data_IF_777105136115
#
_entry.id   IF_777105136115
#
_cell.length_a   1.000
_cell.length_b   1.000
_cell.length_c   1.000
_cell.angle_alpha   90.00
_cell.angle_beta   90.00
_cell.angle_gamma   90.00
#
_symmetry.space_group_name_H-M   'P 1'
#
loop_
_entity.id
_entity.type
_entity.pdbx_description
1 polymer ?
#
# COMPACT_ATOMS: atom_id res chain seq x y z
N UNK A 1 4.49 6.05 -7.11
CA UNK A 1 5.75 6.64 -5.37
C UNK A 1 4.54 6.58 -4.44
N UNK A 2 3.54 7.40 -4.31
CA UNK A 2 2.56 7.37 -3.00
C UNK A 2 2.06 5.76 -2.84
N UNK A 3 1.95 5.46 -4.08
CA UNK A 3 1.21 3.94 -3.55
C UNK A 3 2.36 2.67 -3.01
N UNK A 4 3.26 2.98 -3.79
CA UNK A 4 4.41 2.43 -2.76
C UNK A 4 4.87 2.54 -1.30
N UNK A 5 4.83 4.01 -1.38
CA UNK A 5 5.12 4.41 0.31
C UNK A 5 4.23 3.77 1.01
N UNK A 6 2.91 3.64 0.80
CA UNK A 6 2.10 3.79 2.01
C UNK A 6 2.08 2.20 1.82
N UNK A 7 2.06 1.83 1.12
CA UNK A 7 2.21 0.29 0.69
C UNK A 7 2.75 -0.47 1.95
N UNK A 8 4.27 0.10 2.06
CA UNK A 8 5.35 -0.07 2.58
C UNK A 8 5.12 0.56 4.23
N UNK A 9 4.70 2.05 4.10
CA UNK A 9 4.60 2.63 5.81
C UNK A 9 3.65 2.36 6.51
N UNK A 10 2.83 2.03 5.92
CA UNK A 10 1.20 2.51 6.18
C UNK A 10 0.86 0.99 6.87
N UNK A 11 1.58 -0.15 6.56
CA UNK A 11 0.80 -1.55 7.26
C UNK A 11 1.53 -1.22 8.76
N UNK A 12 0.51 -2.15 9.04
CA UNK A 12 0.86 -2.53 10.67
C UNK A 12 1.70 -3.65 10.86
N UNK A 13 2.01 -4.41 10.04
CA UNK A 13 2.88 -5.38 9.67
C UNK A 13 3.95 -5.12 8.49
N UNK A 14 5.29 -6.33 9.17
CA UNK A 14 5.99 -6.31 8.15
C UNK A 14 5.64 -7.01 6.73
N UNK A 15 6.67 -6.62 5.61
CA UNK A 15 6.02 -7.02 4.49
C UNK A 15 6.25 -8.63 4.30
N UNK A 16 7.08 -9.20 5.15
CA UNK A 16 6.91 -10.97 5.16
C UNK A 16 6.02 -11.53 6.50
N UNK A 17 5.29 -10.94 6.89
CA UNK A 17 4.24 -11.30 8.11
C UNK A 17 3.43 -12.86 7.76
N UNK A 18 4.47 -13.77 8.73
CA UNK A 18 3.71 -15.34 8.61
C UNK A 18 2.19 -15.05 8.92
N UNK A 19 1.31 -14.76 9.38
CA UNK A 19 0.12 -14.34 9.59
C UNK A 19 -0.47 -13.06 9.50
N UNK A 20 -1.22 -13.50 7.93
CA UNK A 20 -1.88 -12.49 7.07
C UNK A 20 -3.19 -11.78 8.25
N UNK A 21 -3.40 -12.35 9.19
CA UNK A 21 -4.74 -11.64 10.53
C UNK A 21 -4.27 -10.58 10.98
N UNK A 22 -2.70 -10.39 10.79
CA UNK A 22 -2.25 -9.27 11.96
C UNK A 22 -1.68 -8.41 10.76
N UNK A 23 -2.03 -8.16 9.50
CA UNK A 23 -1.79 -7.28 8.48
C UNK A 23 -3.15 -6.22 8.05
N UNK A 24 -2.78 -4.75 8.41
CA UNK A 24 -3.76 -4.31 8.18
C UNK A 24 -3.61 -2.89 7.86
N UNK A 25 -4.07 -1.91 7.15
CA UNK A 25 -4.18 -0.81 6.84
C UNK A 25 -3.99 0.45 8.14
N UNK A 26 -2.91 0.98 8.70
CA UNK A 26 -2.63 2.55 9.47
C UNK A 26 -3.34 3.18 9.03
N UNK A 27 -4.80 3.69 8.83
CA UNK A 27 -5.52 5.23 8.37
C UNK A 27 -4.88 5.79 9.24
N UNK A 28 -4.27 6.14 10.55
CA UNK A 28 -3.42 7.70 10.90
C UNK A 28 -2.64 7.72 10.05
N UNK A 29 -1.67 6.52 9.75
CA UNK A 29 -0.07 6.83 9.05
C UNK A 29 -0.16 6.91 7.53
N UNK A 30 -1.58 6.81 7.03
CA UNK A 30 -1.88 7.11 5.65
C UNK A 30 -2.03 8.78 5.74
N UNK A 31 -2.92 9.23 6.88
CA UNK A 31 -3.59 10.50 6.46
C UNK A 31 -2.77 11.11 6.83
N UNK A 32 -1.74 11.07 7.66
CA UNK A 32 -0.42 11.71 7.88
C UNK A 32 0.58 11.72 6.62
N UNK A 33 0.94 10.83 6.22
CA UNK A 33 1.23 10.90 4.72
C UNK A 33 1.19 11.33 3.99
N UNK A 34 -0.29 11.39 3.40
CA UNK A 34 -1.10 12.11 2.16
C UNK A 34 -1.31 13.13 2.39
N UNK A 35 -1.24 14.13 3.76
CA UNK A 35 -1.06 15.31 3.82
C UNK A 35 0.20 16.10 4.09
N UNK A 36 1.11 15.16 4.06
CA UNK A 36 2.43 15.55 3.92
C UNK A 36 3.00 15.35 2.68
N UNK A 37 2.79 14.45 1.64
CA UNK A 37 3.04 14.60 -0.13
C UNK A 37 1.96 15.35 -0.61
N UNK A 38 0.62 15.53 -0.51
CA UNK A 38 0.05 16.73 -0.89
C UNK A 38 0.57 18.06 -0.77
N UNK A 39 1.29 18.52 0.44
CA UNK A 39 2.03 19.90 1.40
C UNK A 39 3.22 19.62 0.08
N UNK A 40 3.93 18.45 -0.03
CA UNK A 40 5.34 19.12 -0.88
C UNK A 40 4.48 18.80 -2.30
N UNK A 41 3.62 17.98 -2.97
CA UNK A 41 2.98 18.42 -4.29
C UNK A 41 2.66 19.90 -4.79
N UNK A 42 2.66 20.93 -3.25
CA UNK A 42 2.51 22.12 -3.69
C UNK A 42 1.30 22.73 -4.94
N UNK A 43 0.35 21.65 -5.25
CA UNK A 43 -0.89 21.66 -6.21
C UNK A 43 -0.59 21.55 -7.45
N UNK A 44 0.85 20.58 -7.55
CA UNK A 44 1.24 19.94 -9.27
C UNK A 44 -0.09 18.90 -9.73
N UNK A 45 -0.16 18.42 -9.01
CA UNK A 45 -1.71 17.16 -9.11
C UNK A 45 -2.67 17.52 -9.63
N UNK A 46 -3.32 17.35 -10.46
CA UNK A 46 -4.41 17.58 -10.96
C UNK A 46 -5.45 17.00 -10.32
N UNK A 47 -6.64 17.23 -10.17
CA UNK A 47 -7.81 16.46 -9.61
C UNK A 47 -7.95 14.97 -9.44
N UNK A 48 -7.70 14.31 -11.00
CA UNK A 48 -7.77 13.20 -10.89
C UNK A 48 -6.50 12.32 -10.35
N UNK A 49 -5.47 12.64 -10.39
CA UNK A 49 -4.68 11.97 -9.58
C UNK A 49 -4.67 12.40 -8.06
N UNK A 50 -4.80 13.25 -7.48
CA UNK A 50 -5.77 13.10 -6.15
C UNK A 50 -6.64 12.10 -5.74
N UNK A 51 -7.68 12.20 -6.41
CA UNK A 51 -8.61 11.44 -6.58
C UNK A 51 -8.57 9.78 -6.18
N UNK A 52 -6.77 9.64 -7.40
CA UNK A 52 -6.88 7.98 -7.67
C UNK A 52 -5.18 7.96 -6.68
N UNK A 53 -4.99 8.32 -5.52
CA UNK A 53 -4.25 8.29 -4.91
C UNK A 53 -4.35 7.05 -3.66
N UNK A 54 -5.68 6.44 -3.25
CA UNK A 54 -6.19 5.92 -2.57
C UNK A 54 -5.55 4.74 -3.91
N UNK A 55 -6.42 4.37 -4.82
CA UNK A 55 -6.30 3.80 -6.09
C UNK A 55 -5.18 3.27 -6.28
N UNK A 56 -4.05 3.61 -6.20
CA UNK A 56 -2.32 3.61 -6.61
C UNK A 56 -2.13 2.97 -5.41
N UNK A 57 -2.42 2.90 -4.57
CA UNK A 57 -2.10 2.13 -3.43
C UNK A 57 -2.11 0.70 -3.62
N UNK A 58 -3.77 0.72 -3.52
CA UNK A 58 -4.53 -0.98 -3.92
C UNK A 58 -3.71 -1.48 -5.13
N UNK A 59 -3.37 -0.67 -6.05
CA UNK A 59 -3.00 -1.13 -7.26
C UNK A 59 -1.29 -1.48 -7.02
N UNK A 60 -0.59 -1.44 -6.40
CA UNK A 60 0.33 -1.38 -6.62
C UNK A 60 1.35 -2.45 -5.56
N UNK A 61 0.19 -2.78 -4.13
CA UNK A 61 0.15 -3.46 -3.51
C UNK A 61 -0.04 -5.05 -4.04
N UNK A 62 -0.89 -5.01 -4.84
CA UNK A 62 -1.50 -6.03 -5.48
C UNK A 62 -0.48 -6.41 -7.02
N UNK A 63 -0.06 -5.70 -7.55
CA UNK A 63 1.01 -5.44 -8.19
C UNK A 63 2.46 -6.44 -7.85
N UNK A 64 2.98 -6.31 -6.68
CA UNK A 64 3.96 -6.64 -6.08
C UNK A 64 3.39 -8.05 -5.28
N UNK A 65 2.11 -7.93 -5.01
CA UNK A 65 1.54 -10.01 -4.35
C UNK A 65 2.02 -10.49 -5.79
N UNK A 66 1.35 -10.15 -6.59
CA UNK A 66 1.18 -11.07 -8.08
C UNK A 66 3.09 -11.20 -8.19
N UNK A 67 4.00 -10.42 -8.28
CA UNK A 67 5.38 -10.66 -8.21
C UNK A 67 6.42 -11.49 -7.77
N UNK A 68 5.64 -11.66 -6.09
CA UNK A 68 5.79 -12.31 -5.16
C UNK A 68 5.55 -13.61 -5.50
N UNK A 69 4.11 -14.28 -6.00
CA UNK A 69 3.72 -15.01 -6.30
C UNK A 69 4.21 -15.73 -7.33
N UNK A 70 4.85 -14.87 -8.14
CA UNK A 70 5.22 -15.73 -10.09
C UNK A 70 7.20 -15.93 -9.34
N UNK A 71 7.45 -14.95 -8.87
CA UNK A 71 9.18 -15.22 -8.03
C UNK A 71 8.81 -16.68 -7.54
N UNK A 72 7.82 -16.96 -6.48
CA UNK A 72 7.77 -18.32 -5.79
C UNK A 72 7.70 -19.58 -6.70
N UNK A 73 6.73 -19.10 -7.61
CA UNK A 73 6.45 -20.45 -8.54
C UNK A 73 7.76 -20.53 -9.78
N UNK A 74 8.02 -19.61 -9.54
CA UNK A 74 9.49 -19.61 -10.84
C UNK A 74 10.72 -20.45 -10.18
N UNK A 75 10.57 -20.06 -8.64
CA UNK A 75 11.55 -21.01 -7.59
C UNK A 75 12.52 -20.29 -7.09
N UNK A 76 11.82 -18.77 -6.74
CA UNK A 76 12.50 -17.49 -6.20
C UNK A 76 14.00 -17.24 -6.53
N UNK A 77 13.58 -16.55 -7.76
CA UNK A 77 14.91 -16.23 -8.64
C UNK A 77 15.47 -14.84 -8.47
N UNK A 78 14.23 -14.40 -8.56
CA UNK A 78 14.38 -12.61 -8.53
C UNK A 78 14.84 -11.67 -7.03
N UNK A 79 13.70 -12.21 -6.38
CA UNK A 79 14.33 -11.59 -4.92
C UNK A 79 14.58 -12.67 -4.24
N UNK A 80 15.29 -11.67 -2.99
CA UNK A 80 16.52 -12.24 -2.10
C UNK A 80 15.59 -13.16 -1.05
N UNK A 81 15.51 -14.56 -1.01
CA UNK A 81 14.64 -15.22 0.15
C UNK A 81 15.37 -15.32 1.36
N UNK A 82 15.25 -15.86 1.95
CA UNK A 82 15.46 -15.96 3.16
C UNK A 82 15.48 -17.50 4.12
N UNK A 83 14.33 -18.07 3.39
CA UNK A 83 13.80 -19.36 4.20
C UNK A 83 12.66 -19.60 2.96
N UNK A 84 12.50 -21.42 2.65
CA UNK A 84 11.67 -21.93 2.05
C UNK A 84 10.40 -21.22 2.02
N UNK A 85 9.60 -21.14 1.19
CA UNK A 85 7.96 -20.43 1.10
C UNK A 85 8.09 -19.28 1.54
N UNK A 86 9.48 -18.09 1.17
CA UNK A 86 9.70 -16.45 1.78
C UNK A 86 8.62 -15.60 0.94
N UNK A 87 8.54 -15.91 -0.41
CA UNK A 87 8.01 -15.07 -1.47
C UNK A 87 6.33 -15.52 -1.53
N UNK A 88 5.85 -16.71 -0.61
CA UNK A 88 4.44 -17.24 -0.63
C UNK A 88 3.82 -15.94 0.48
N UNK A 89 5.05 -16.20 2.07
CA UNK A 89 4.72 -15.12 2.78
C UNK A 89 4.27 -13.75 2.10
N UNK A 90 5.30 -13.11 1.57
CA UNK A 90 4.89 -11.71 1.50
C UNK A 90 3.49 -11.98 0.49
N UNK A 91 3.52 -12.26 -0.30
CA UNK A 91 2.50 -12.65 -1.23
C UNK A 91 1.44 -12.53 -0.62
N UNK A 92 1.23 -13.42 0.74
CA UNK A 92 0.10 -13.54 1.78
C UNK A 92 0.01 -12.21 2.13
N UNK A 93 0.99 -11.37 2.86
CA UNK A 93 0.99 -9.92 3.74
C UNK A 93 0.40 -9.07 2.92
N UNK A 94 0.72 -8.93 1.17
CA UNK A 94 0.25 -8.04 0.53
C UNK A 94 -1.28 -7.93 0.24
N UNK A 95 -1.25 -9.49 -0.03
CA UNK A 95 -2.93 -9.75 -0.60
C UNK A 95 -3.93 -9.36 0.70
N UNK A 96 -3.52 -9.52 1.64
CA UNK A 96 -4.03 -9.40 3.42
C UNK A 96 -3.85 -7.73 2.86
N UNK A 97 -3.06 -6.61 2.58
CA UNK A 97 -3.21 -5.67 2.65
C UNK A 97 -3.88 -4.57 1.84
N UNK A 98 -3.95 -5.65 0.74
CA UNK A 98 -5.50 -4.87 -0.30
C UNK A 98 -6.18 -4.92 0.13
N UNK A 99 -6.88 -6.42 0.78
CA UNK A 99 -7.93 -6.53 1.20
C UNK A 99 -8.17 -5.70 2.44
N UNK A 100 -7.46 -5.15 2.92
CA UNK A 100 -7.55 -4.19 4.29
C UNK A 100 -7.91 -2.48 3.29
N UNK A 101 -7.10 -2.37 2.29
CA UNK A 101 -7.63 -0.56 1.58
C UNK A 101 -9.21 -1.11 0.71
N UNK A 102 -9.06 -2.12 0.76
CA UNK A 102 -10.68 -2.31 0.20
C UNK A 102 -11.65 -2.55 1.27
N UNK A 103 -11.40 -2.37 2.55
CA UNK A 103 -12.47 -2.47 3.38
C UNK A 103 -12.52 -0.86 4.03
N UNK A 104 -10.99 -0.42 3.80
CA UNK A 104 -10.96 1.08 4.39
C UNK A 104 -11.15 2.07 3.06
N UNK A 105 -11.29 1.74 1.82
CA UNK A 105 -11.68 2.58 0.97
C UNK A 105 -12.20 3.79 1.30
N UNK A 106 -13.36 3.94 1.14
CA UNK A 106 -14.09 5.06 1.78
C UNK A 106 -13.46 6.08 2.97
N UNK A 107 -12.60 5.73 3.63
CA UNK A 107 -12.08 6.37 4.98
C UNK A 107 -10.15 6.70 4.31
N UNK A 108 -9.97 6.25 3.37
CA UNK A 108 -8.76 6.58 2.58
C UNK A 108 -9.07 7.66 1.56
N UNK A 109 -10.38 7.68 0.83
CA UNK A 109 -10.96 8.65 0.16
C UNK A 109 -10.89 9.84 0.56
N UNK A 110 -11.73 9.82 2.02
CA UNK A 110 -12.15 10.95 2.62
C UNK A 110 -10.84 11.05 3.72
N UNK A 111 -9.91 10.34 4.02
CA UNK A 111 -8.46 11.24 4.31
C UNK A 111 -7.63 12.36 3.04
N UNK A 112 -7.90 11.51 2.05
CA UNK A 112 -7.05 12.89 1.20
C UNK A 112 -8.08 13.74 0.69
N UNK A 113 -9.40 13.93 0.67
CA UNK A 113 -10.21 14.95 0.79
C UNK A 113 -10.04 15.69 1.66
N UNK A 114 -9.85 15.32 2.86
CA UNK A 114 -9.71 16.49 4.13
C UNK A 114 -8.33 17.12 4.11
N UNK A 115 -7.49 16.31 3.93
CA UNK A 115 -5.88 16.57 3.17
C UNK A 115 -5.65 17.28 2.22
N UNK A 116 -6.50 17.69 1.26
CA UNK A 116 -6.65 18.73 0.14
C UNK A 116 -7.41 19.66 0.40
N UNK A 117 -8.53 19.75 1.51
CA UNK A 117 -8.94 20.54 1.60
C UNK A 117 -8.34 21.49 3.07
N UNK A 118 -7.65 21.14 3.32
CA UNK A 118 -6.61 21.78 4.40
C UNK A 118 -5.51 22.54 3.98
N UNK A 119 -5.41 22.67 2.51
CA UNK A 119 -4.11 22.90 1.97
C UNK A 119 -4.24 24.11 0.80
N UNK A 120 -5.99 24.01 0.45
CA UNK A 120 -6.53 25.23 0.00
C UNK A 120 -6.65 26.42 0.73
#
# INVERSE_FOLDING_TARGET
>A
DFGDAVRFGASTAAEDEPDPARVDLSLPLFSAFARGYLAGARGLLSELEVELLPEACRVVTLELAVRFLTDHIEGDRYFKVERAGHNRERCRSQLALVAAMERHREAMHAAVRRAREELE
#
